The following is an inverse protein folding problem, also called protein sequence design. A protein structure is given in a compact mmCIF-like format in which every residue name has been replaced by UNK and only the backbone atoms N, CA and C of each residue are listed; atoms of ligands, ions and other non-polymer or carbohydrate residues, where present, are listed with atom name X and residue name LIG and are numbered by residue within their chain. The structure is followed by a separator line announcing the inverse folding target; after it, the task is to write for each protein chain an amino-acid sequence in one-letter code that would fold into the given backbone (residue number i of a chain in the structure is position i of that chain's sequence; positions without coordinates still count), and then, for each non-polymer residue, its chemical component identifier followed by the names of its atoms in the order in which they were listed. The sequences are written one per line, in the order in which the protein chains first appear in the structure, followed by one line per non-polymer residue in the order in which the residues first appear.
data_IF_254368782373
#
_entry.id   IF_254368782373
#
_cell.length_a   1.000
_cell.length_b   1.000
_cell.length_c   1.000
_cell.angle_alpha   90.00
_cell.angle_beta   90.00
_cell.angle_gamma   90.00
#
_symmetry.space_group_name_H-M   'P 1'
#
loop_
_entity.id
_entity.type
_entity.pdbx_description
1 polymer ?
#
# COMPACT_ATOMS: atom_id res chain seq x y z
N UNK A 1 14.76 -18.64 -11.72
CA UNK A 1 15.60 -17.89 -11.35
C UNK A 1 14.80 -16.74 -11.26
N UNK A 2 14.72 -15.99 -9.88
CA UNK A 2 14.18 -14.48 -9.72
C UNK A 2 15.51 -13.64 -9.86
N UNK A 3 15.45 -12.50 -10.74
CA UNK A 3 16.01 -11.78 -10.48
C UNK A 3 15.68 -10.59 -9.81
N UNK A 4 16.90 -9.66 -9.66
CA UNK A 4 16.54 -8.39 -8.46
C UNK A 4 17.21 -7.39 -8.96
N UNK A 5 17.04 -6.42 -9.72
CA UNK A 5 17.98 -5.37 -10.62
C UNK A 5 17.31 -4.11 -9.04
N UNK A 6 18.11 -3.48 -9.50
CA UNK A 6 18.41 -2.34 -8.92
C UNK A 6 18.56 -0.99 -9.98
N UNK A 7 16.73 -0.06 -10.30
CA UNK A 7 16.76 0.80 -11.14
C UNK A 7 16.65 2.22 -10.30
N UNK A 8 16.29 3.03 -11.03
CA UNK A 8 15.36 4.65 -10.78
C UNK A 8 14.38 4.43 -11.81
N UNK A 9 13.20 4.82 -11.70
CA UNK A 9 12.07 5.21 -12.82
C UNK A 9 12.20 6.97 -11.80
N UNK A 10 12.29 7.45 -13.45
CA UNK A 10 12.73 9.29 -12.88
C UNK A 10 13.23 9.50 -11.72
N UNK A 11 12.77 10.05 -10.30
CA UNK A 11 13.75 10.37 -9.52
C UNK A 11 13.44 8.92 -8.38
N UNK A 12 12.45 7.94 -8.27
CA UNK A 12 11.98 6.73 -7.61
C UNK A 12 13.21 5.59 -7.29
N UNK A 13 14.24 5.23 -6.70
CA UNK A 13 14.75 4.48 -6.84
C UNK A 13 14.19 3.16 -6.20
N UNK A 14 14.00 1.79 -6.78
CA UNK A 14 13.31 0.36 -7.18
C UNK A 14 14.13 -0.64 -7.38
N UNK A 15 13.51 -1.75 -6.55
CA UNK A 15 14.24 -3.10 -6.89
C UNK A 15 13.29 -3.33 -7.33
N UNK A 16 13.65 -3.78 -8.59
CA UNK A 16 12.74 -4.64 -10.12
C UNK A 16 13.01 -5.82 -9.68
N UNK A 17 11.77 -6.98 -9.43
CA UNK A 17 11.82 -8.20 -9.47
C UNK A 17 10.92 -9.11 -10.55
N UNK A 18 11.73 -9.91 -11.24
CA UNK A 18 10.69 -10.88 -11.62
C UNK A 18 11.29 -12.20 -11.70
N UNK A 19 11.02 -13.23 -12.58
CA UNK A 19 11.47 -14.78 -13.27
C UNK A 19 12.48 -13.77 -14.82
N UNK A 20 13.46 -14.30 -14.46
CA UNK A 20 15.02 -14.27 -15.71
C UNK A 20 14.40 -14.37 -16.91
N UNK A 21 13.55 -15.60 -17.29
CA UNK A 21 12.89 -15.93 -18.25
C UNK A 21 11.96 -14.51 -18.60
N UNK A 22 11.28 -14.16 -18.04
CA UNK A 22 10.16 -13.43 -18.33
C UNK A 22 10.32 -11.55 -18.26
N UNK A 23 11.80 -11.21 -18.14
CA UNK A 23 11.95 -10.07 -17.20
C UNK A 23 12.15 -8.84 -18.15
N UNK A 24 11.63 -9.19 -19.83
CA UNK A 24 11.74 -8.25 -20.79
C UNK A 24 9.99 -8.54 -21.46
N UNK A 25 9.34 -9.13 -20.73
CA UNK A 25 7.85 -9.56 -21.41
C UNK A 25 7.09 -8.68 -20.64
N UNK A 26 5.58 -8.59 -21.26
CA UNK A 26 4.59 -7.98 -20.54
C UNK A 26 4.19 -9.39 -19.30
N UNK A 27 3.95 -8.08 -18.28
CA UNK A 27 3.83 -8.98 -16.69
C UNK A 27 2.67 -8.36 -16.06
N UNK A 28 1.74 -9.35 -15.15
CA UNK A 28 1.54 -8.71 -14.25
C UNK A 28 2.16 -7.67 -13.35
N UNK A 29 1.40 -6.80 -12.81
CA UNK A 29 2.73 -5.43 -12.20
C UNK A 29 2.14 -5.54 -10.55
N UNK A 30 2.84 -6.05 -9.27
CA UNK A 30 2.73 -5.58 -8.35
C UNK A 30 3.18 -4.67 -7.73
N UNK A 31 3.35 -3.50 -6.84
CA UNK A 31 3.82 -2.66 -6.64
C UNK A 31 3.38 -2.82 -5.21
N UNK A 32 4.81 -2.73 -4.09
CA UNK A 32 4.93 -2.87 -2.60
C UNK A 32 5.76 -2.05 -1.64
N UNK A 33 4.66 -1.30 -1.10
CA UNK A 33 5.04 -0.10 -0.59
C UNK A 33 5.56 -0.71 0.85
N UNK A 34 6.78 -0.06 1.66
CA UNK A 34 7.32 -0.08 2.58
C UNK A 34 6.54 0.65 3.85
N UNK A 35 6.87 0.39 4.94
CA UNK A 35 6.30 1.24 6.23
C UNK A 35 7.13 2.12 6.25
N UNK A 36 6.56 3.06 7.24
CA UNK A 36 7.11 4.05 7.71
C UNK A 36 8.64 3.92 8.75
N UNK A 37 10.03 4.19 8.59
CA UNK A 37 11.14 4.09 8.86
C UNK A 37 11.44 3.02 8.66
N UNK A 38 11.30 2.66 7.54
CA UNK A 38 11.90 1.24 6.82
C UNK A 38 12.06 1.42 5.20
N UNK A 39 12.89 0.42 4.65
CA UNK A 39 13.39 0.85 3.23
C UNK A 39 12.97 -0.25 2.40
N UNK A 40 13.01 -0.15 0.80
CA UNK A 40 12.45 -0.87 -0.20
C UNK A 40 13.08 -2.54 0.14
N UNK A 41 14.16 -2.94 0.53
CA UNK A 41 15.11 -4.10 0.70
C UNK A 41 14.30 -5.17 2.12
N UNK A 42 13.53 -4.18 3.17
CA UNK A 42 13.21 -4.64 4.23
C UNK A 42 11.74 -5.65 3.24
N UNK A 43 11.28 -5.81 2.18
CA UNK A 43 10.00 -6.18 1.76
C UNK A 43 10.38 -7.30 0.78
N UNK A 44 11.84 -7.40 0.51
CA UNK A 44 12.56 -8.29 -0.25
C UNK A 44 11.76 -10.05 -0.64
N UNK A 45 11.16 -10.18 0.59
CA UNK A 45 10.33 -11.75 0.86
C UNK A 45 9.04 -11.55 0.60
N UNK A 46 8.17 -10.95 0.28
CA UNK A 46 6.85 -10.19 -0.17
C UNK A 46 7.50 -10.72 -1.71
N UNK A 47 8.06 -9.63 -2.14
CA UNK A 47 8.12 -9.78 -3.48
C UNK A 47 9.11 -11.16 -4.23
N UNK A 48 10.29 -11.33 -3.60
CA UNK A 48 10.13 -12.78 -3.80
C UNK A 48 8.97 -13.92 -4.41
N UNK A 49 8.03 -14.01 -3.21
CA UNK A 49 7.13 -14.70 -3.24
C UNK A 49 6.32 -14.84 -4.25
N UNK A 50 6.18 -13.17 -4.80
CA UNK A 50 5.14 -12.63 -5.62
C UNK A 50 5.75 -13.06 -7.50
N UNK A 51 7.22 -12.98 -7.16
CA UNK A 51 8.10 -12.91 -8.46
C UNK A 51 7.50 -14.86 -8.89
N UNK A 52 8.14 -15.56 -7.74
CA UNK A 52 7.76 -16.98 -7.97
C UNK A 52 6.60 -17.31 -8.63
N UNK A 53 5.28 -16.35 -8.44
CA UNK A 53 3.96 -16.45 -9.05
C UNK A 53 3.65 -15.68 -10.32
N UNK A 54 5.45 -15.66 -10.52
CA UNK A 54 5.02 -14.93 -12.26
C UNK A 54 4.62 -13.39 -12.44
N UNK A 55 4.85 -12.44 -11.38
CA UNK A 55 4.38 -11.10 -11.23
C UNK A 55 5.63 -10.36 -11.20
N UNK A 56 5.59 -9.07 -12.08
CA UNK A 56 6.73 -8.12 -12.28
C UNK A 56 6.45 -7.81 -11.03
N UNK A 57 7.48 -7.64 -9.67
CA UNK A 57 7.30 -6.68 -8.74
C UNK A 57 8.25 -5.66 -8.90
N UNK A 58 7.64 -4.22 -8.26
CA UNK A 58 8.38 -3.24 -7.76
C UNK A 58 8.59 -2.87 -6.43
N UNK A 59 9.65 -2.89 -5.85
CA UNK A 59 9.31 -2.09 -4.71
C UNK A 59 10.25 -0.75 -4.64
N UNK A 60 9.62 0.32 -4.54
CA UNK A 60 10.28 1.94 -4.36
C UNK A 60 10.81 1.66 -2.93
N UNK A 61 11.54 2.60 -2.68
CA UNK A 61 11.75 4.09 -1.35
C UNK A 61 10.90 4.73 -1.48
N UNK A 62 10.40 5.15 -0.36
CA UNK A 62 9.11 6.24 -0.24
C UNK A 62 10.29 7.48 0.24
N UNK A 63 9.33 8.25 -0.44
CA UNK A 63 10.24 10.21 0.00
C UNK A 63 10.87 10.29 1.62
N UNK A 64 11.74 10.58 1.59
CA UNK A 64 12.82 10.52 2.86
C UNK A 64 13.20 9.19 3.60
N UNK A 65 13.01 7.94 3.16
CA UNK A 65 13.07 6.87 3.51
C UNK A 65 14.37 6.33 1.92
N UNK A 66 15.08 5.46 2.51
CA UNK A 66 15.64 4.22 1.98
C UNK A 66 17.11 5.34 1.35
N UNK A 67 17.46 4.96 -0.06
CA UNK A 67 18.34 5.66 -1.13
C UNK A 67 17.73 7.38 -1.47
N UNK A 68 16.42 7.75 -0.47
CA UNK A 68 16.04 9.11 -0.82
C UNK A 68 16.10 9.67 0.72
N UNK A 69 16.32 9.63 1.73
CA UNK A 69 17.09 9.85 2.39
C UNK A 69 17.71 11.36 2.70
N UNK A 70 17.30 12.54 3.59
CA UNK A 70 17.94 13.77 3.28
C UNK A 70 18.07 14.00 4.93
N UNK A 71 18.44 13.07 5.72
CA UNK A 71 19.18 12.93 7.29
C UNK A 71 18.07 13.54 8.08
N UNK A 72 16.89 13.21 7.75
CA UNK A 72 16.07 13.86 8.77
C UNK A 72 15.75 12.86 10.37
N UNK A 73 16.00 13.72 10.71
CA UNK A 73 15.60 12.61 12.41
C UNK A 73 14.36 12.69 12.43
N UNK A 74 13.76 11.62 13.70
CA UNK A 74 12.13 10.59 13.82
C UNK A 74 11.67 12.18 14.36
N UNK A 75 12.00 12.79 14.68
CA UNK A 75 10.56 13.83 15.22
C UNK A 75 10.96 15.05 14.19
N UNK A 76 11.54 14.80 13.07
CA UNK A 76 11.70 15.85 11.49
C UNK A 76 10.82 14.95 10.48
N UNK A 77 10.99 13.81 10.89
CA UNK A 77 10.42 13.20 10.00
C UNK A 77 8.57 12.59 9.79
N UNK A 78 8.21 12.30 11.16
CA UNK A 78 6.95 12.07 11.56
C UNK A 78 5.71 13.45 11.55
N UNK A 79 5.99 14.67 11.34
CA UNK A 79 5.19 15.91 11.23
C UNK A 79 4.94 15.44 9.62
N UNK A 80 5.89 14.82 8.55
CA UNK A 80 5.75 14.86 6.68
C UNK A 80 4.95 13.48 6.98
N UNK A 81 4.25 12.86 7.47
CA UNK A 81 4.22 11.36 7.40
C UNK A 81 2.87 11.59 6.26
N UNK A 82 1.88 12.59 6.34
CA UNK A 82 1.14 12.47 5.34
C UNK A 82 1.26 13.12 3.94
N UNK A 83 2.79 14.10 4.00
CA UNK A 83 3.19 14.16 2.77
C UNK A 83 3.85 13.18 2.15
N UNK A 84 4.63 12.05 2.97
CA UNK A 84 5.25 10.76 2.30
C UNK A 84 4.23 10.32 1.70
N UNK A 85 2.75 9.51 2.60
CA UNK A 85 2.03 9.05 2.22
C UNK A 85 1.36 9.66 0.52
N UNK A 86 0.63 11.12 0.57
CA UNK A 86 0.12 11.74 -1.00
C UNK A 86 1.27 11.83 -1.70
N UNK A 87 2.80 11.66 -1.45
CA UNK A 87 4.14 11.52 -2.56
C UNK A 87 3.80 10.24 -3.17
N UNK A 88 4.31 9.39 -2.60
CA UNK A 88 3.95 7.89 -2.74
C UNK A 88 2.99 7.22 -3.66
N UNK A 89 1.77 7.89 -3.40
CA UNK A 89 0.75 7.90 -4.58
C UNK A 89 0.91 8.25 -5.85
N UNK A 90 1.30 9.67 -5.64
CA UNK A 90 1.89 10.26 -7.01
C UNK A 90 2.90 9.21 -7.82
N UNK A 91 4.33 8.95 -6.95
CA UNK A 91 4.39 8.04 -7.20
C UNK A 91 4.64 6.80 -7.89
N UNK A 92 3.37 6.28 -7.72
CA UNK A 92 2.53 4.97 -8.18
C UNK A 92 2.28 4.69 -9.47
N UNK A 93 1.90 6.27 -10.27
CA UNK A 93 1.25 6.63 -11.41
C UNK A 93 2.74 7.05 -12.31
N UNK A 94 3.98 7.12 -11.47
CA UNK A 94 4.84 7.81 -12.52
C UNK A 94 5.65 6.17 -12.72
N UNK A 95 5.59 5.54 -11.91
CA UNK A 95 5.93 4.28 -11.51
C UNK A 95 5.03 3.24 -12.83
N UNK A 96 4.43 3.19 -12.89
CA UNK A 96 2.85 2.83 -13.82
C UNK A 96 3.26 3.35 -15.34
N UNK A 97 3.17 4.39 -15.18
CA UNK A 97 3.31 5.10 -17.10
C UNK A 97 5.03 4.99 -17.46
N UNK A 98 5.97 4.92 -16.30
CA UNK A 98 7.20 4.22 -16.89
C UNK A 98 7.58 2.76 -17.75
N UNK A 99 7.24 1.53 -17.24
CA UNK A 99 7.20 0.32 -17.01
C UNK A 99 5.67 0.29 -18.13
N UNK A 100 4.50 1.00 -18.42
CA UNK A 100 3.84 0.96 -20.16
C UNK A 100 4.57 1.29 -20.69
N UNK A 101 5.64 2.50 -20.71
CA UNK A 101 6.09 2.95 -22.25
C UNK A 101 7.30 1.77 -22.42
N UNK A 102 7.99 1.10 -21.59
CA UNK A 102 8.95 -0.02 -21.78
C UNK A 102 8.37 -1.24 -21.75
N UNK A 103 6.74 -1.30 -22.30
CA UNK A 103 5.96 -2.41 -22.43
C UNK A 103 6.62 -3.57 -21.73
N UNK A 104 6.76 -3.52 -20.33
CA UNK A 104 6.60 -4.53 -19.61
C UNK A 104 5.69 -4.91 -18.77
N UNK A 105 4.37 -4.19 -18.70
CA UNK A 105 3.55 -4.33 -18.10
C UNK A 105 2.16 -4.40 -18.62
N UNK A 106 1.49 -5.54 -17.93
CA UNK A 106 -0.43 -5.32 -18.46
C UNK A 106 -0.90 -4.27 -17.72
N UNK A 107 -1.37 -3.34 -18.13
CA UNK A 107 -2.32 -2.32 -18.05
C UNK A 107 -3.68 -2.38 -17.58
N UNK A 108 -4.22 -3.43 -17.62
CA UNK A 108 -5.41 -4.38 -16.85
C UNK A 108 -5.01 -5.20 -15.86
N UNK A 109 -3.64 -5.31 -15.42
CA UNK A 109 -3.41 -6.29 -13.83
C UNK A 109 -2.35 -5.87 -13.18
N UNK A 110 -3.01 -4.50 -12.97
CA UNK A 110 -1.98 -4.02 -11.55
C UNK A 110 -2.32 -4.05 -10.14
N UNK A 111 -1.80 -4.59 -9.37
CA UNK A 111 -1.88 -4.58 -8.18
C UNK A 111 -1.00 -3.91 -6.88
N UNK A 112 -1.71 -2.94 -6.28
CA UNK A 112 -0.99 -2.52 -4.87
C UNK A 112 -0.85 -3.19 -3.49
N UNK A 113 0.41 -3.49 -3.30
CA UNK A 113 0.49 -3.53 -1.44
C UNK A 113 1.24 -2.89 -0.44
N UNK A 114 0.96 -2.94 0.74
CA UNK A 114 2.22 -2.15 1.48
C UNK A 114 2.17 -2.84 3.12
N UNK A 115 3.02 -2.58 3.98
CA UNK A 115 2.56 -2.52 5.06
C UNK A 115 3.06 -1.27 5.81
N UNK A 116 1.92 -1.22 7.09
CA UNK A 116 1.83 0.12 7.76
C UNK A 116 1.55 1.12 6.94
N UNK A 117 2.18 2.31 6.76
CA UNK A 117 2.55 3.27 6.09
C UNK A 117 2.21 2.93 4.10
N UNK A 118 3.14 1.72 4.18
CA UNK A 118 2.43 1.85 3.01
C UNK A 118 1.20 0.79 2.52
N UNK A 119 0.21 0.08 3.77
CA UNK A 119 -0.96 -0.02 3.68
C UNK A 119 -1.95 1.25 3.53
N UNK A 120 -1.62 2.36 4.33
CA UNK A 120 -2.45 3.70 4.01
C UNK A 120 -2.66 4.42 2.55
N UNK A 121 -1.42 4.25 1.86
CA UNK A 121 -0.89 4.20 1.05
C UNK A 121 -1.68 3.49 -0.45
N UNK A 122 -1.86 2.43 0.04
CA UNK A 122 -2.77 1.11 -0.59
C UNK A 122 -4.36 1.90 -0.62
N UNK A 123 -4.90 1.96 0.54
CA UNK A 123 -6.17 2.78 0.64
C UNK A 123 -6.20 3.94 -0.63
N UNK A 124 -5.53 4.57 -0.02
CA UNK A 124 -5.40 5.48 -0.68
C UNK A 124 -5.19 6.23 -2.19
N UNK A 125 -4.52 4.89 -2.74
CA UNK A 125 -3.88 4.42 -4.26
C UNK A 125 -5.55 3.74 -4.93
N UNK A 126 -5.93 3.37 -3.97
CA UNK A 126 -7.45 2.82 -4.25
C UNK A 126 -8.55 3.56 -4.75
N UNK A 127 -8.48 4.80 -4.00
CA UNK A 127 -9.57 6.20 -4.03
C UNK A 127 -9.16 6.69 -4.95
N UNK A 128 -7.56 6.46 -5.14
CA UNK A 128 -7.61 7.82 -6.30
C UNK A 128 -7.34 7.61 -7.96
N UNK A 129 -6.88 6.08 -8.34
CA UNK A 129 -6.52 5.57 -9.17
C UNK A 129 -7.61 4.39 -9.58
N UNK A 130 -8.42 4.75 -10.56
CA UNK A 130 -9.39 3.11 -11.43
C UNK A 130 -8.40 2.16 -12.01
N UNK A 131 -7.09 2.39 -12.33
CA UNK A 131 -6.14 1.24 -13.21
C UNK A 131 -5.50 0.25 -11.89
N UNK A 132 -5.65 0.68 -10.87
CA UNK A 132 -5.24 -0.59 -9.55
C UNK A 132 -6.53 -1.04 -9.48
N UNK A 133 -6.30 -2.43 -9.85
CA UNK A 133 -6.91 -3.34 -9.99
C UNK A 133 -7.35 -4.71 -9.08
N UNK A 134 -6.25 -4.93 -8.12
CA UNK A 134 -6.23 -5.42 -6.87
C UNK A 134 -5.47 -5.25 -5.76
N UNK A 135 -5.81 -4.78 -4.38
CA UNK A 135 -5.19 -4.15 -3.16
C UNK A 135 -5.06 -4.76 -2.19
N UNK A 136 -4.01 -4.93 -1.19
CA UNK A 136 -3.83 -6.00 -0.29
C UNK A 136 -3.05 -4.48 0.81
N UNK A 137 -3.85 -4.55 1.95
CA UNK A 137 -3.73 -3.51 2.99
C UNK A 137 -2.83 -4.24 4.25
N UNK A 138 -1.79 -4.01 4.68
CA UNK A 138 -1.55 -4.89 5.88
C UNK A 138 -0.89 -3.86 6.60
N UNK A 139 -1.91 -4.18 8.02
CA UNK A 139 -1.73 -3.12 8.77
C UNK A 139 -2.15 -1.78 8.66
N UNK A 140 -2.37 -1.33 7.65
CA UNK A 140 -2.89 0.10 7.05
C UNK A 140 -4.45 0.47 7.55
N UNK A 141 -4.34 1.99 7.19
CA UNK A 141 -5.63 2.37 7.68
C UNK A 141 -6.62 3.21 6.62
N UNK A 142 -7.84 2.82 6.03
CA UNK A 142 -8.41 3.59 5.03
C UNK A 142 -8.73 4.90 4.66
N UNK A 143 -9.23 5.05 6.30
CA UNK A 143 -9.99 6.15 6.98
C UNK A 143 -8.94 7.26 6.89
N UNK A 144 -8.54 8.06 6.52
CA UNK A 144 -6.93 9.31 6.47
C UNK A 144 -7.61 10.43 7.37
N UNK A 145 -8.71 10.96 7.27
CA UNK A 145 -9.04 11.84 7.61
C UNK A 145 -9.17 11.73 9.64
N UNK A 146 -10.32 10.48 9.99
CA UNK A 146 -10.11 10.22 11.58
C UNK A 146 -8.86 9.38 11.71
N UNK A 147 -7.75 9.02 11.12
CA UNK A 147 -6.72 8.86 11.48
C UNK A 147 -5.75 9.88 11.59
N UNK A 148 -5.94 11.07 10.84
CA UNK A 148 -5.08 12.08 10.99
C UNK A 148 -5.48 12.69 12.37
N UNK A 149 -6.95 13.14 12.24
CA UNK A 149 -7.73 13.06 13.68
C UNK A 149 -7.16 13.16 15.41
N UNK A 150 -6.96 11.47 15.37
CA UNK A 150 -6.33 11.00 15.92
C UNK A 150 -5.14 10.94 16.58
N UNK A 151 -4.08 10.98 15.50
CA UNK A 151 -2.70 11.69 15.39
C UNK A 151 -2.38 13.04 16.11
N UNK A 152 -3.32 13.92 15.63
CA UNK A 152 -3.14 15.31 16.29
C UNK A 152 -3.88 15.60 17.79
N UNK A 153 -4.53 14.52 18.26
CA UNK A 153 -5.27 14.67 19.17
C UNK A 153 -3.89 13.62 20.48
N UNK A 154 -3.39 12.89 19.70
CA UNK A 154 -1.75 11.95 20.22
C UNK A 154 -1.01 12.86 21.00
N UNK A 155 -0.59 13.74 19.98
CA UNK A 155 0.67 14.93 20.05
C UNK A 155 0.09 15.72 21.09
N UNK A 156 -1.20 16.42 20.91
CA UNK A 156 -1.57 17.29 21.87
C UNK A 156 -1.84 16.88 23.25
N UNK A 157 -2.28 15.78 23.55
CA UNK A 157 -2.41 15.32 24.48
C UNK A 157 -0.63 14.92 25.49
N UNK A 158 -0.16 14.42 24.66
CA UNK A 158 1.67 14.30 25.12
C UNK A 158 2.92 15.72 25.18
N UNK A 159 2.27 16.50 24.96
CA UNK A 159 2.14 18.10 25.28
C UNK A 159 3.42 18.51 24.52
N UNK A 160 3.79 17.76 23.33
CA UNK A 160 4.68 18.03 22.15
C UNK A 160 4.58 19.86 21.89
N UNK A 161 5.48 20.49 21.81
CA UNK A 161 5.44 21.68 21.63
C UNK A 161 5.20 21.58 19.90
N UNK A 162 4.25 21.35 19.04
CA UNK A 162 4.38 20.96 17.78
C UNK A 162 3.72 22.01 17.24
N UNK A 163 4.40 22.91 16.78
CA UNK A 163 3.44 24.49 16.20
C UNK A 163 2.63 24.28 14.95
N UNK A 164 1.37 23.43 14.52
CA UNK A 164 0.84 22.97 13.92
C UNK A 164 -0.08 24.13 14.12
N UNK A 165 -1.11 25.20 13.35
CA UNK A 165 -2.11 26.15 13.13
C UNK A 165 -3.17 24.99 13.25
N UNK A 166 -4.41 25.50 13.72
CA UNK A 166 -5.81 24.79 13.31
C UNK A 166 -5.67 24.94 11.93
N UNK A 167 -5.45 26.09 11.02
CA UNK A 167 -5.65 26.78 9.89
C UNK A 167 -5.02 25.59 9.30
N UNK A 168 -3.58 25.32 9.69
CA UNK A 168 -2.80 23.90 8.79
C UNK A 168 -3.08 22.79 9.11
N UNK A 169 -3.89 22.69 10.11
CA UNK A 169 -4.70 20.88 10.90
C UNK A 169 -5.71 21.12 9.44
N UNK A 170 -6.73 21.88 9.29
CA UNK A 170 -7.83 21.71 8.42
C UNK A 170 -7.16 21.80 6.97
N UNK A 171 -6.13 22.23 6.65
CA UNK A 171 -5.77 22.25 5.06
C UNK A 171 -5.14 20.86 4.92
N UNK A 172 -4.59 20.33 6.09
CA UNK A 172 -3.67 18.65 5.96
C UNK A 172 -5.10 18.23 5.70
N UNK A 173 -6.25 17.82 6.33
CA UNK A 173 -7.90 17.03 6.69
C UNK A 173 -8.46 17.48 5.05
N UNK A 174 -8.33 18.62 4.87
CA UNK A 174 -9.01 18.66 3.15
C UNK A 174 -8.19 18.06 2.49
N UNK A 175 -6.85 18.21 2.22
CA UNK A 175 -5.75 17.42 1.11
C UNK A 175 -6.23 16.13 1.23
N UNK A 176 -6.90 15.31 2.25
CA UNK A 176 -6.78 14.20 2.87
C UNK A 176 -7.81 13.33 2.25
N UNK A 177 -9.17 14.03 2.10
CA UNK A 177 -10.19 13.65 1.77
C UNK A 177 -10.64 13.36 0.22
N UNK A 178 -10.12 13.22 -0.49
CA UNK A 178 -10.32 12.91 -1.85
C UNK A 178 -9.64 11.44 -1.93
N UNK A 179 -8.39 11.42 -1.23
CA UNK A 179 -7.93 9.83 -0.68
C UNK A 179 -8.39 8.98 0.42
N UNK A 180 -9.03 9.80 0.78
CA UNK A 180 -9.84 8.76 2.32
C UNK A 180 -11.04 7.63 1.54
N UNK A 181 -10.43 6.15 1.64
CA UNK A 181 -11.49 5.57 0.75
C UNK A 181 -12.40 5.45 2.01
N UNK A 182 -12.48 5.81 2.90
CA UNK A 182 -13.77 5.48 3.97
C UNK A 182 -14.58 6.17 3.56
N UNK A 183 -14.33 7.68 2.88
CA UNK A 183 -15.03 8.91 2.28
C UNK A 183 -15.41 8.99 0.99
N UNK A 184 -15.32 7.84 0.41
CA UNK A 184 -14.99 7.65 -1.19
C UNK A 184 -15.20 6.01 -1.69
N UNK A 185 -16.11 5.42 -0.86
CA UNK A 185 -15.94 3.93 -1.04
C UNK A 185 -17.02 3.83 -2.14
N UNK A 186 -17.40 4.15 -2.82
CA UNK A 186 -17.68 3.85 -4.19
C UNK A 186 -16.61 3.87 -5.27
N UNK A 187 -15.66 4.34 -4.61
CA UNK A 187 -14.26 4.57 -5.62
C UNK A 187 -13.64 3.19 -5.37
N UNK A 188 -13.82 2.52 -4.68
CA UNK A 188 -13.39 1.08 -4.37
C UNK A 188 -14.17 0.22 -5.59
N UNK A 189 -15.29 0.05 -5.96
CA UNK A 189 -16.08 -0.74 -7.59
C UNK A 189 -15.91 -2.13 -7.40
N UNK A 190 -16.23 -2.57 -6.18
CA UNK A 190 -16.02 -4.22 -6.00
C UNK A 190 -14.44 -5.18 -6.74
N UNK A 191 -13.71 -3.60 -6.14
CA UNK A 191 -12.03 -4.30 -7.16
C UNK A 191 -11.50 -5.45 -5.60
N UNK A 192 -10.93 -6.32 -5.89
CA UNK A 192 -10.33 -7.08 -4.97
C UNK A 192 -9.77 -6.40 -3.58
N UNK A 193 -9.93 -6.97 -2.57
CA UNK A 193 -8.83 -6.15 -1.65
C UNK A 193 -9.01 -6.78 -0.39
N UNK A 194 -7.51 -7.32 -0.04
CA UNK A 194 -7.88 -8.33 1.48
C UNK A 194 -6.97 -6.95 2.53
N UNK A 195 -7.54 -7.13 3.57
CA UNK A 195 -6.72 -6.96 4.84
C UNK A 195 -6.30 -7.62 5.69
N UNK A 196 -5.33 -7.07 5.84
CA UNK A 196 -4.60 -8.22 7.13
C UNK A 196 -4.27 -7.26 8.39
N UNK A 197 -4.71 -7.50 9.55
CA UNK A 197 -4.62 -6.46 10.92
C UNK A 197 -3.91 -7.44 11.95
N UNK A 198 -3.11 -7.06 12.83
CA UNK A 198 -3.00 -7.70 14.11
C UNK A 198 -3.68 -6.94 15.17
N UNK A 199 -4.60 -8.06 16.10
CA UNK A 199 -5.54 -7.53 16.78
C UNK A 199 -4.80 -6.35 18.39
N UNK A 200 -3.46 -6.96 18.38
CA UNK A 200 -2.65 -6.21 19.43
C UNK A 200 -1.80 -4.89 18.60
N UNK A 201 -2.30 -4.38 18.07
CA UNK A 201 -1.39 -3.58 17.04
C UNK A 201 -1.50 -2.32 18.35
N UNK A 202 -0.56 -1.59 18.51
CA UNK A 202 -0.77 -0.41 19.23
C UNK A 202 -0.36 0.94 18.39
N UNK A 203 0.15 0.69 17.34
CA UNK A 203 0.44 1.69 16.40
C UNK A 203 -1.04 1.98 15.28
N UNK A 204 -1.17 0.98 14.50
CA UNK A 204 -2.38 1.59 13.73
C UNK A 204 -3.24 0.66 14.24
N UNK A 205 -4.15 1.08 15.05
CA UNK A 205 -5.69 0.52 15.25
C UNK A 205 -6.60 0.22 13.82
N UNK A 206 -6.50 -1.45 14.16
CA UNK A 206 -7.50 -2.18 13.46
C UNK A 206 -8.55 -2.00 12.74
N UNK A 207 -9.19 -1.04 14.11
CA UNK A 207 -11.12 -0.81 14.02
C UNK A 207 -11.41 -0.07 13.08
N UNK A 208 -10.68 1.07 12.57
CA UNK A 208 -11.00 1.55 11.40
C UNK A 208 -10.96 1.41 9.95
N UNK A 209 -9.64 -0.15 9.46
CA UNK A 209 -10.14 -0.81 9.04
C UNK A 209 -11.01 -1.64 8.63
N UNK A 210 -11.21 -2.17 9.96
CA UNK A 210 -12.78 -3.36 9.91
C UNK A 210 -13.51 -2.55 10.01
N UNK A 211 -14.09 -1.54 10.28
CA UNK A 211 -15.26 -0.79 10.50
C UNK A 211 -15.02 -0.29 8.88
N UNK A 212 -14.63 0.07 8.21
CA UNK A 212 -14.77 -0.15 6.77
C UNK A 212 -15.15 -1.21 5.94
N UNK A 213 -14.33 -2.10 6.57
CA UNK A 213 -14.61 -3.60 5.81
C UNK A 213 -15.86 -4.30 5.89
N UNK A 214 -16.56 -3.47 6.99
CA UNK A 214 -17.47 -4.26 7.45
C UNK A 214 -19.05 -3.18 6.55
N UNK A 215 -18.66 -2.57 6.20
CA UNK A 215 -19.66 -0.67 5.75
C UNK A 215 -19.42 -1.48 4.20
N UNK A 216 -18.41 -2.34 3.77
CA UNK A 216 -18.32 -2.64 2.30
C UNK A 216 -18.56 -3.64 2.09
N UNK A 217 -19.04 -4.35 2.72
CA UNK A 217 -18.14 -5.90 2.17
C UNK A 217 -19.87 -6.70 2.05
N UNK A 218 -21.17 -5.56 2.36
CA UNK A 218 -22.27 -5.77 1.59
C UNK A 218 -22.64 -6.19 0.31
N UNK A 219 -21.65 -4.71 -0.19
CA UNK A 219 -21.69 -4.12 -1.47
C UNK A 219 -20.76 -4.98 -2.09
N UNK A 220 -20.40 -6.15 -2.07
CA UNK A 220 -19.67 -7.40 -2.73
C UNK A 220 -20.48 -8.47 -3.06
N UNK A 221 -21.99 -8.73 -2.70
CA UNK A 221 -22.94 -9.49 -2.98
C UNK A 221 -22.02 -11.22 -3.34
N UNK A 222 -22.84 -10.99 -4.56
CA UNK A 222 -22.04 -12.25 -5.08
C UNK A 222 -20.44 -12.37 -5.50
N UNK A 223 -19.51 -11.21 -4.89
CA UNK A 223 -17.94 -11.46 -5.24
C UNK A 223 -17.49 -11.34 -3.66
N UNK A 224 -18.21 -11.99 -2.67
CA UNK A 224 -17.87 -12.30 -1.69
C UNK A 224 -16.62 -12.29 -1.54
N UNK A 225 -16.24 -12.82 -2.01
CA UNK A 225 -14.71 -13.61 -2.48
C UNK A 225 -13.66 -12.63 -3.02
N UNK A 226 -13.89 -11.26 -3.36
CA UNK A 226 -12.91 -10.33 -3.63
C UNK A 226 -13.09 -9.23 -2.56
N UNK A 227 -13.45 -9.49 -1.24
CA UNK A 227 -12.81 -8.67 -0.19
C UNK A 227 -12.78 -9.53 1.24
N UNK A 228 -11.42 -9.73 1.69
CA UNK A 228 -11.41 -10.16 3.26
C UNK A 228 -10.62 -9.38 4.16
N UNK A 229 -10.69 -9.87 5.53
CA UNK A 229 -10.08 -9.27 6.32
C UNK A 229 -9.48 -10.35 7.54
N UNK A 230 -8.54 -10.65 7.46
CA UNK A 230 -7.45 -11.10 8.26
C UNK A 230 -7.61 -10.56 9.35
N UNK A 231 -8.05 -11.01 11.22
CA UNK A 231 -7.38 -10.24 11.93
C UNK A 231 -6.99 -11.28 12.82
N UNK A 232 -5.18 -11.38 12.94
CA UNK A 232 -4.52 -12.23 13.65
C UNK A 232 -4.57 -11.87 15.02
N UNK A 233 -4.94 -12.55 16.13
CA UNK A 233 -5.40 -12.52 17.51
C UNK A 233 -4.33 -12.66 18.29
N UNK A 234 -3.21 -13.18 17.87
CA UNK A 234 -1.81 -12.46 18.51
C UNK A 234 -0.84 -11.92 17.79
N UNK A 235 -0.95 -11.55 17.09
CA UNK A 235 -0.14 -10.08 16.35
C UNK A 235 -0.24 -9.15 16.68
N UNK A 236 1.09 -8.40 16.86
CA UNK A 236 1.16 -6.78 17.01
C UNK A 236 1.14 -6.13 15.75
N UNK A 237 2.01 -4.98 15.31
CA UNK A 237 2.71 -4.20 14.46
C UNK A 237 3.34 -4.85 13.64
N UNK A 238 2.99 -5.79 13.38
CA UNK A 238 4.35 -7.01 12.94
C UNK A 238 3.08 -7.64 11.94
N UNK A 239 3.33 -7.94 10.20
CA UNK A 239 2.63 -9.18 9.47
C UNK A 239 3.11 -10.30 10.08
N UNK A 240 2.90 -11.20 10.23
CA UNK A 240 2.89 -12.87 10.77
C UNK A 240 2.96 -13.52 9.26
N UNK A 241 3.96 -15.12 9.40
CA UNK A 241 4.03 -15.48 8.44
C UNK A 241 3.05 -15.93 7.49
N UNK A 242 1.91 -16.16 8.20
CA UNK A 242 0.79 -16.68 7.49
C UNK A 242 0.15 -15.08 6.41
N UNK A 243 -0.20 -14.28 7.27
CA UNK A 243 -0.49 -12.61 6.48
C UNK A 243 0.77 -12.43 4.93
N UNK A 244 2.02 -12.84 5.60
CA UNK A 244 2.92 -12.80 4.14
C UNK A 244 2.30 -13.71 3.31
N UNK A 245 2.20 -15.45 3.42
CA UNK A 245 1.53 -16.00 2.01
C UNK A 245 0.30 -15.49 1.89
N UNK A 246 -0.61 -15.38 2.76
CA UNK A 246 -2.07 -14.71 2.21
C UNK A 246 -1.91 -13.89 1.06
N UNK A 247 -1.32 -12.42 1.40
CA UNK A 247 -0.62 -11.70 0.33
C UNK A 247 -0.60 -12.34 -0.98
N UNK A 248 0.27 -13.06 -1.03
CA UNK A 248 0.97 -13.73 -2.69
C UNK A 248 -0.26 -14.71 -3.11
N UNK A 249 -0.56 -15.28 -2.99
CA UNK A 249 -1.96 -16.08 -2.50
C UNK A 249 -3.15 -14.99 -3.31
N UNK A 250 -3.81 -13.84 -2.32
CA UNK A 250 -4.64 -13.20 -2.84
C UNK A 250 -4.44 -12.94 -4.24
N UNK A 251 -2.58 -11.99 -4.39
CA UNK A 251 -2.73 -11.24 -5.76
C UNK A 251 -2.60 -12.89 -7.15
N UNK A 252 -2.37 -13.84 -6.24
CA UNK A 252 -2.41 -15.07 -7.44
C UNK A 252 -3.86 -15.46 -8.46
N UNK A 253 -4.89 -15.28 -6.77
CA UNK A 253 -5.94 -15.47 -6.93
C UNK A 253 -6.88 -14.32 -8.35
N UNK A 254 -6.07 -13.51 -7.79
CA UNK A 254 -7.44 -11.88 -8.62
C UNK A 254 -6.62 -11.19 -9.38
N UNK A 255 -5.21 -11.15 -9.20
CA UNK A 255 -4.19 -10.45 -10.61
C UNK A 255 -3.83 -11.33 -11.24
N UNK A 256 -3.41 -13.03 -11.52
CA UNK A 256 -3.43 -14.00 -12.57
C UNK A 256 -4.67 -14.12 -13.87
N UNK A 257 -4.26 -13.94 -15.00
CA UNK A 257 -5.47 -14.62 -16.05
C UNK A 257 -5.32 -16.06 -15.87
N UNK A 258 -7.30 -16.02 -16.02
CA UNK A 258 -7.39 -17.49 -15.81
C UNK A 258 -6.61 -18.50 -16.91
N UNK A 259 -6.02 -19.44 -16.63
CA UNK A 259 -5.07 -20.25 -17.18
C UNK A 259 -6.48 -20.80 -18.62
N UNK A 260 -5.91 -20.25 -19.72
CA UNK A 260 -6.83 -20.92 -21.27
C UNK A 260 -6.40 -22.49 -20.82
N UNK A 261 -7.59 -23.09 -20.03
CA UNK A 261 -7.40 -24.11 -20.68
C UNK A 261 -7.13 -24.70 -22.02
N UNK A 262 -5.83 -25.32 -22.41
CA UNK A 262 -5.94 -25.82 -23.55
C UNK A 262 -6.73 -27.02 -24.00
#
# INVERSE_FOLDING_TARGET
LIIIEKEKIGHIPVLHLSEQSAFNQELPLIIFIHGFQSAKEHNLHYAYLMAEKGFRVLLPDVIYHGEREVGYSDSQLMPRFWEMVLQTIKDLALIKDDLLARKLIDSKRIGVAGTSMGGIVTNGALAAYDWITVGVSLMGNPSYVAYAELQIEEIKKRKVNFPITDEEVNKVIEQLKPFDLSLNQDKLSNRPLLFWHGAKDPVVPYQHAYRFYEGVKAGYNEAHEKIDFILDQKAGHKVSREGVLRTAEWFEKHLRPAVQKA
#
